data_IF_257324610677
#
_entry.id   IF_257324610677
#
_cell.length_a   1.000
_cell.length_b   1.000
_cell.length_c   1.000
_cell.angle_alpha   90.00
_cell.angle_beta   90.00
_cell.angle_gamma   90.00
#
_symmetry.space_group_name_H-M   'P 1'
#
loop_
_entity.id
_entity.type
_entity.pdbx_description
1 polymer ?
#
# COMPACT_ATOMS: atom_id res chain seq x y z
N UNK A 1 18.97 -27.91 -7.37
CA UNK A 1 19.83 -27.74 -8.09
C UNK A 1 21.46 -26.64 -8.43
N UNK A 2 21.82 -27.59 -8.90
CA UNK A 2 23.47 -26.42 -8.62
C UNK A 2 23.31 -25.28 -9.65
N UNK A 3 23.17 -24.11 -9.83
CA UNK A 3 23.53 -22.98 -10.39
C UNK A 3 24.95 -22.40 -10.30
N UNK A 4 25.17 -21.63 -11.22
CA UNK A 4 26.63 -20.88 -12.17
C UNK A 4 27.48 -20.96 -10.48
N UNK A 5 27.01 -20.81 -9.60
CA UNK A 5 28.00 -20.12 -8.91
C UNK A 5 28.66 -21.67 -7.74
N UNK A 6 28.41 -23.00 -8.32
CA UNK A 6 28.40 -24.16 -7.69
C UNK A 6 28.25 -24.49 -5.95
N UNK A 7 27.33 -23.21 -5.91
CA UNK A 7 26.53 -23.46 -3.87
C UNK A 7 25.81 -23.97 -3.77
N UNK A 8 25.15 -25.15 -3.29
CA UNK A 8 24.17 -26.10 -2.96
C UNK A 8 23.17 -24.94 -2.08
N UNK A 9 22.15 -24.22 -2.26
CA UNK A 9 21.23 -23.39 -1.80
C UNK A 9 19.76 -23.94 -1.75
N UNK A 10 19.30 -24.28 -0.62
CA UNK A 10 17.83 -24.88 -0.81
C UNK A 10 16.77 -23.77 -1.14
N UNK A 11 15.76 -24.27 -1.93
CA UNK A 11 14.87 -23.39 -2.23
C UNK A 11 14.46 -22.09 -1.34
N UNK A 12 14.23 -22.72 -0.04
CA UNK A 12 13.95 -22.04 1.03
C UNK A 12 14.82 -20.82 1.60
N UNK A 13 15.77 -21.67 1.52
CA UNK A 13 16.77 -20.57 1.98
C UNK A 13 17.36 -19.30 1.31
N UNK A 14 17.40 -19.65 -0.19
CA UNK A 14 17.25 -18.32 -1.76
C UNK A 14 15.98 -17.39 -1.12
N UNK A 15 14.69 -18.12 -1.17
CA UNK A 15 13.67 -17.27 -1.15
C UNK A 15 13.88 -16.17 0.22
N UNK A 16 14.17 -17.02 1.36
CA UNK A 16 14.49 -16.41 2.74
C UNK A 16 14.86 -15.11 2.53
N UNK A 17 16.74 -15.54 2.15
CA UNK A 17 17.32 -14.32 1.59
C UNK A 17 16.72 -13.16 0.98
N UNK A 18 16.59 -13.27 0.04
CA UNK A 18 15.57 -12.84 -1.13
C UNK A 18 14.59 -11.62 0.09
N UNK A 19 13.32 -12.06 0.54
CA UNK A 19 12.86 -11.35 1.25
C UNK A 19 13.60 -10.97 2.25
N UNK A 20 14.77 -10.80 3.48
CA UNK A 20 15.33 -10.13 3.77
C UNK A 20 15.63 -9.07 3.31
N UNK A 21 16.32 -9.39 2.07
CA UNK A 21 17.28 -8.13 1.41
C UNK A 21 16.12 -7.52 0.59
N UNK A 22 15.04 -7.63 0.42
CA UNK A 22 13.73 -6.83 0.25
C UNK A 22 13.48 -6.13 1.11
N UNK A 23 13.15 -6.59 2.61
CA UNK A 23 13.25 -5.75 4.05
C UNK A 23 14.18 -4.72 4.23
N UNK A 24 15.60 -5.06 4.33
CA UNK A 24 16.37 -4.09 4.45
C UNK A 24 16.65 -3.02 3.36
N UNK A 25 16.42 -3.72 2.28
CA UNK A 25 16.01 -2.05 0.80
C UNK A 25 15.27 -1.32 0.78
N UNK A 26 13.77 -1.84 1.17
CA UNK A 26 12.78 -1.16 0.86
C UNK A 26 11.79 -0.44 2.13
N UNK A 27 12.50 -1.29 3.64
CA UNK A 27 11.70 -1.32 4.96
C UNK A 27 10.63 -2.61 5.02
N UNK A 28 10.52 -2.36 6.50
CA UNK A 28 9.53 -3.34 6.81
C UNK A 28 7.76 -3.20 6.43
N UNK A 29 6.98 -3.87 6.05
CA UNK A 29 5.33 -3.11 6.00
C UNK A 29 5.19 -2.66 7.03
N UNK A 30 5.51 -3.39 8.59
CA UNK A 30 5.13 -2.87 9.38
C UNK A 30 5.42 -1.47 9.90
N UNK A 31 6.58 -1.23 9.78
CA UNK A 31 7.45 0.37 9.65
C UNK A 31 6.70 1.48 9.09
N UNK A 32 6.62 1.05 7.59
CA UNK A 32 5.44 1.81 6.23
C UNK A 32 4.11 2.14 6.62
N UNK A 33 3.85 1.27 7.46
CA UNK A 33 2.29 1.45 8.02
C UNK A 33 2.00 2.19 9.28
N UNK A 34 3.46 2.48 10.14
CA UNK A 34 3.50 3.35 11.31
C UNK A 34 3.18 4.62 11.11
N UNK A 35 4.36 5.25 9.61
CA UNK A 35 4.17 6.20 8.97
C UNK A 35 2.93 6.65 8.31
N UNK A 36 2.26 5.65 7.59
CA UNK A 36 1.07 6.16 7.17
C UNK A 36 0.03 7.00 7.23
N UNK A 37 -0.16 7.31 8.46
CA UNK A 37 -1.08 8.78 9.03
C UNK A 37 -0.02 10.32 8.95
N UNK A 38 1.25 10.12 9.50
CA UNK A 38 2.19 11.10 8.95
C UNK A 38 1.95 11.38 7.30
N UNK A 39 2.58 10.55 6.62
CA UNK A 39 2.32 10.66 5.18
C UNK A 39 0.96 11.15 4.75
N UNK A 40 -0.19 10.84 4.83
CA UNK A 40 -1.23 10.99 5.18
C UNK A 40 -1.70 13.02 5.31
N UNK A 41 -1.17 13.01 6.01
CA UNK A 41 -1.40 14.32 7.11
C UNK A 41 -0.21 15.04 5.88
N UNK A 42 1.07 14.87 5.21
CA UNK A 42 1.64 15.22 4.55
C UNK A 42 1.40 15.87 3.50
N UNK A 43 0.58 14.77 3.00
CA UNK A 43 -0.12 15.26 1.83
C UNK A 43 -1.00 15.53 1.11
N UNK A 44 -1.96 15.98 2.16
CA UNK A 44 -3.20 16.83 2.41
C UNK A 44 -2.47 18.37 2.47
N UNK A 45 -1.47 18.46 3.05
CA UNK A 45 -0.94 19.72 2.90
C UNK A 45 0.38 19.85 1.86
N UNK A 46 0.59 19.17 1.06
CA UNK A 46 1.47 19.07 -0.32
C UNK A 46 0.09 19.40 -1.33
N UNK A 47 -0.91 18.72 -0.97
CA UNK A 47 -1.90 18.58 -2.17
C UNK A 47 -3.25 19.44 -1.59
N UNK A 48 -3.38 20.76 -1.08
CA UNK A 48 -4.67 21.51 -0.87
C UNK A 48 -5.65 20.50 -1.82
N UNK A 49 -7.24 20.30 -0.84
CA UNK A 49 -8.71 19.46 -1.17
C UNK A 49 -8.11 18.18 -1.57
N UNK A 50 -7.02 17.60 -0.98
CA UNK A 50 -6.75 16.09 -1.12
C UNK A 50 -7.53 15.55 0.02
N UNK A 51 -8.48 15.11 0.31
CA UNK A 51 -9.03 14.16 1.40
C UNK A 51 -8.87 12.90 1.60
N UNK A 52 -8.32 12.71 2.90
CA UNK A 52 -7.55 11.60 3.30
C UNK A 52 -8.15 10.93 4.47
N UNK A 53 -8.61 9.50 5.11
CA UNK A 53 -9.20 8.92 5.86
C UNK A 53 -8.82 7.52 6.15
N UNK A 54 -8.35 7.24 7.25
CA UNK A 54 -7.59 5.97 7.73
C UNK A 54 -8.52 5.32 8.89
N UNK A 55 -8.94 4.21 8.53
CA UNK A 55 -10.11 3.03 9.80
C UNK A 55 -8.89 2.55 10.04
N UNK A 56 -9.29 2.46 11.48
CA UNK A 56 -8.42 0.94 12.32
C UNK A 56 -9.03 0.72 13.87
N UNK A 57 -8.98 -0.79 13.32
CA UNK A 57 -9.74 -1.40 14.62
C UNK A 57 -8.65 -1.92 15.59
N UNK A 58 -9.33 -1.38 16.88
CA UNK A 58 -8.08 -1.95 18.18
C UNK A 58 -8.42 -3.42 18.30
N UNK A 59 -7.36 -4.01 18.37
CA UNK A 59 -7.57 -5.69 19.13
C UNK A 59 -6.35 -5.32 20.24
N UNK A 60 -6.60 -6.04 21.23
CA UNK A 60 -5.96 -6.17 22.65
C UNK A 60 -4.59 -7.33 22.52
N UNK A 61 -3.57 -6.53 22.97
CA UNK A 61 -2.05 -7.31 22.27
C UNK A 61 -1.60 -6.72 20.81
N UNK A 62 -1.76 -6.46 20.34
CA UNK A 62 -1.90 -5.91 18.66
C UNK A 62 -2.03 -4.94 18.70
N UNK A 63 -2.63 -3.62 19.17
CA UNK A 63 -3.04 -2.15 19.10
C UNK A 63 -3.69 -2.26 17.89
N UNK A 64 -3.73 -0.51 17.40
CA UNK A 64 -4.51 -0.35 16.16
C UNK A 64 -4.14 -0.91 14.83
N UNK A 65 -5.10 -2.08 14.39
CA UNK A 65 -5.01 -2.36 13.50
C UNK A 65 -5.57 -2.05 12.06
N UNK A 66 -5.12 -2.00 11.02
CA UNK A 66 -5.72 -1.42 9.62
C UNK A 66 -6.82 -2.06 9.03
N UNK A 67 -7.77 -1.26 8.25
CA UNK A 67 -9.17 -1.92 8.21
C UNK A 67 -9.62 -1.53 6.20
N UNK A 68 -9.58 0.13 6.60
CA UNK A 68 -9.24 0.26 5.58
C UNK A 68 -9.27 2.02 5.25
N UNK A 69 -8.66 2.70 4.08
CA UNK A 69 -8.37 4.28 3.85
C UNK A 69 -9.15 4.25 2.97
N UNK A 70 -9.90 5.62 2.89
CA UNK A 70 -9.97 6.42 1.64
C UNK A 70 -9.25 7.28 1.27
N UNK A 71 -8.85 7.60 0.16
CA UNK A 71 -7.75 8.55 -0.63
C UNK A 71 -8.71 9.60 -1.84
N UNK A 72 -9.04 10.81 -1.77
CA UNK A 72 -9.20 11.36 -3.13
C UNK A 72 -8.26 12.26 -2.96
N UNK A 73 -7.31 12.70 -3.99
CA UNK A 73 -6.58 13.68 -4.29
C UNK A 73 -7.46 15.25 -5.06
N UNK A 74 -7.00 16.09 -4.73
CA UNK A 74 -7.93 17.53 -4.34
C UNK A 74 -7.78 17.81 -6.21
N UNK A 75 -7.09 17.43 -6.35
CA UNK A 75 -6.90 17.65 -8.63
C UNK A 75 -8.46 16.59 -8.99
N UNK A 76 -8.38 15.82 -8.51
CA UNK A 76 -9.21 14.50 -9.19
C UNK A 76 -10.67 14.94 -8.47
N UNK A 77 -10.82 15.39 -7.29
CA UNK A 77 -12.20 16.35 -6.91
C UNK A 77 -12.85 17.70 -7.63
N UNK A 78 -11.46 18.11 -7.75
CA UNK A 78 -11.79 19.20 -8.70
C UNK A 78 -11.99 19.02 -10.41
N UNK A 79 -11.42 17.49 -10.84
CA UNK A 79 -11.52 17.46 -12.41
C UNK A 79 -12.64 16.61 -12.46
N UNK A 80 -13.41 16.23 -11.47
CA UNK A 80 -14.77 14.99 -11.49
C UNK A 80 -15.61 16.16 -11.91
N UNK A 81 -15.78 17.41 -12.09
CA UNK A 81 -17.26 18.15 -12.49
C UNK A 81 -16.77 18.85 -14.17
N UNK A 82 -15.73 18.82 -14.64
CA UNK A 82 -15.24 18.76 -15.95
C UNK A 82 -15.23 16.66 -16.37
N UNK A 83 -15.43 15.97 -15.81
CA UNK A 83 -15.24 14.59 -16.38
C UNK A 83 -16.69 14.77 -17.26
N UNK A 84 -16.47 13.75 -18.19
CA UNK A 84 -17.99 13.02 -19.07
C UNK A 84 -18.23 12.01 -18.35
N UNK A 85 -19.68 12.03 -18.20
CA UNK A 85 -20.56 11.04 -17.19
C UNK A 85 -20.47 9.48 -18.35
N UNK A 86 -19.63 9.05 -18.35
CA UNK A 86 -19.73 7.35 -18.80
C UNK A 86 -20.18 6.93 -17.90
N UNK A 87 -21.05 5.92 -18.22
CA UNK A 87 -21.84 4.92 -17.68
C UNK A 87 -21.03 3.58 -18.43
N UNK A 88 -20.48 2.94 -17.76
CA UNK A 88 -19.14 1.59 -18.19
C UNK A 88 -20.07 0.69 -17.73
N UNK A 89 -21.58 -0.19 -18.10
CA UNK A 89 -22.35 -1.56 -18.36
C UNK A 89 -21.26 -3.05 -18.44
N UNK A 90 -20.65 -3.41 -17.21
CA UNK A 90 -19.77 -4.54 -17.22
C UNK A 90 -20.28 -5.41 -17.56
N UNK A 91 -20.63 -6.44 -18.06
CA UNK A 91 -21.24 -7.47 -18.64
C UNK A 91 -20.78 -8.52 -17.71
N UNK A 92 -20.92 -8.68 -16.23
CA UNK A 92 -20.41 -9.72 -15.16
C UNK A 92 -21.73 -10.99 -15.97
N UNK A 93 -21.20 -11.42 -16.92
CA UNK A 93 -22.23 -12.94 -17.06
C UNK A 93 -21.24 -13.84 -15.96
N UNK A 94 -22.42 -14.36 -15.55
CA UNK A 94 -22.13 -15.68 -14.09
C UNK A 94 -21.78 -17.05 -14.77
#
# INVERSE_FOLDING_TARGET
MRGDYNVSISYWKAWRSREVAQEYAKGSAGASYKMLPDYLNKLVLANPGTVTELHTVYDGGIGHRFKYMFLAMGASISGYQHMRPVIIIDGAHL
#
